data_IF_707903320431
#
_entry.id   IF_707903320431
#
_cell.length_a   1.000
_cell.length_b   1.000
_cell.length_c   1.000
_cell.angle_alpha   90.00
_cell.angle_beta   90.00
_cell.angle_gamma   90.00
#
_symmetry.space_group_name_H-M   'P 1'
#
loop_
_entity.id
_entity.type
_entity.pdbx_description
1 polymer ?
#
# COMPACT_ATOMS: atom_id res chain seq x y z
N UNK A 1 -1.09 -1.35 -73.45
CA UNK A 1 -0.71 -1.26 -71.94
C UNK A 1 -1.32 -3.20 -71.89
N UNK A 2 0.19 -4.16 -72.09
CA UNK A 2 0.97 -3.90 -71.03
C UNK A 2 0.28 -4.92 -69.37
N UNK A 3 0.87 -6.31 -68.90
CA UNK A 3 1.49 -7.63 -70.07
C UNK A 3 1.36 -8.77 -69.20
N UNK A 4 0.45 -9.85 -69.46
CA UNK A 4 1.51 -11.15 -69.61
C UNK A 4 1.27 -11.89 -68.00
N UNK A 5 -0.01 -12.95 -67.62
CA UNK A 5 0.72 -14.56 -67.60
C UNK A 5 1.87 -14.96 -67.47
N UNK A 6 2.29 -16.07 -66.66
CA UNK A 6 1.85 -17.61 -66.45
C UNK A 6 2.70 -18.14 -65.14
N UNK A 7 2.21 -18.71 -64.41
CA UNK A 7 2.00 -20.42 -64.59
C UNK A 7 3.57 -21.45 -65.11
N UNK A 8 3.36 -22.49 -64.32
CA UNK A 8 3.66 -23.80 -64.06
C UNK A 8 5.40 -24.04 -63.79
N UNK A 9 6.24 -24.53 -63.30
CA UNK A 9 6.33 -26.15 -62.83
C UNK A 9 7.56 -26.56 -62.54
N UNK A 10 7.32 -27.93 -61.73
CA UNK A 10 8.42 -28.77 -61.96
C UNK A 10 10.02 -28.78 -61.69
N UNK A 11 10.97 -29.66 -60.86
CA UNK A 11 11.64 -30.87 -60.99
C UNK A 11 13.04 -30.42 -60.50
N UNK A 12 13.85 -30.54 -58.90
CA UNK A 12 13.97 -31.90 -58.82
C UNK A 12 15.26 -32.45 -59.25
N UNK A 13 16.77 -32.33 -58.60
CA UNK A 13 17.80 -33.25 -58.26
C UNK A 13 18.32 -32.94 -57.70
N UNK A 14 19.01 -33.94 -57.16
CA UNK A 14 20.16 -34.75 -55.59
C UNK A 14 21.87 -34.09 -56.14
N UNK A 15 22.13 -33.86 -55.30
CA UNK A 15 23.36 -33.52 -55.29
C UNK A 15 24.64 -34.15 -53.96
N UNK A 16 25.23 -34.74 -53.74
CA UNK A 16 25.65 -35.98 -52.76
C UNK A 16 26.95 -35.37 -52.17
N UNK A 17 27.66 -35.24 -51.16
CA UNK A 17 29.07 -34.87 -50.96
C UNK A 17 28.94 -35.12 -48.98
N UNK A 18 29.55 -36.43 -48.54
CA UNK A 18 30.28 -35.99 -47.36
C UNK A 18 31.75 -35.55 -47.64
N UNK A 19 32.58 -35.04 -46.41
CA UNK A 19 32.77 -35.76 -45.14
C UNK A 19 33.72 -34.57 -44.37
N UNK A 20 33.43 -35.04 -42.92
CA UNK A 20 34.36 -34.53 -41.90
C UNK A 20 34.71 -32.94 -41.27
N UNK A 21 34.54 -32.64 -40.66
CA UNK A 21 35.40 -31.67 -39.86
C UNK A 21 35.05 -30.90 -38.62
N UNK A 22 35.29 -30.89 -37.82
CA UNK A 22 35.88 -30.25 -36.53
C UNK A 22 34.46 -29.43 -35.46
N UNK A 23 34.04 -30.22 -34.34
CA UNK A 23 34.00 -29.50 -33.09
C UNK A 23 33.63 -28.40 -32.78
N UNK A 24 32.69 -27.79 -32.47
CA UNK A 24 33.01 -26.95 -31.40
C UNK A 24 31.15 -26.97 -30.44
N UNK A 25 31.32 -27.51 -29.00
CA UNK A 25 30.28 -27.07 -28.18
C UNK A 25 29.75 -26.18 -28.08
N UNK A 26 28.37 -25.83 -28.46
CA UNK A 26 27.62 -24.85 -28.27
C UNK A 26 27.37 -25.17 -26.81
N UNK A 27 27.46 -23.85 -25.73
CA UNK A 27 27.28 -23.36 -24.79
C UNK A 27 26.07 -22.88 -25.49
N UNK A 28 24.76 -23.74 -24.73
CA UNK A 28 23.66 -23.37 -25.25
C UNK A 28 23.31 -21.96 -23.70
N UNK A 29 23.73 -21.03 -24.45
CA UNK A 29 23.15 -19.59 -23.57
C UNK A 29 21.79 -19.47 -23.29
N UNK A 30 21.58 -20.27 -22.15
CA UNK A 30 19.64 -19.96 -21.70
C UNK A 30 19.74 -18.05 -21.83
N UNK A 31 18.87 -17.34 -22.39
CA UNK A 31 18.55 -16.05 -22.58
C UNK A 31 17.52 -16.41 -21.75
N UNK A 32 18.00 -15.76 -20.36
CA UNK A 32 17.14 -15.07 -19.13
C UNK A 32 16.20 -13.72 -20.22
N UNK A 33 15.01 -14.67 -19.97
CA UNK A 33 13.74 -13.85 -20.85
C UNK A 33 13.39 -12.32 -19.78
N UNK A 34 14.01 -11.24 -20.45
CA UNK A 34 13.79 -9.62 -19.83
C UNK A 34 12.23 -9.65 -19.35
N UNK A 35 12.38 -8.94 -18.23
CA UNK A 35 10.89 -9.28 -17.84
C UNK A 35 9.93 -8.30 -18.50
N UNK A 36 9.03 -8.97 -19.03
CA UNK A 36 7.94 -8.13 -20.01
C UNK A 36 7.49 -7.04 -19.59
N UNK A 37 7.15 -6.07 -20.02
CA UNK A 37 7.06 -4.69 -19.94
C UNK A 37 5.55 -4.74 -19.65
N UNK A 38 4.95 -4.61 -18.72
CA UNK A 38 3.59 -4.83 -18.90
C UNK A 38 2.69 -3.96 -18.51
N UNK A 39 1.84 -3.58 -20.09
CA UNK A 39 0.94 -1.88 -20.92
C UNK A 39 -0.36 -2.12 -19.63
N UNK A 40 -0.54 -0.55 -20.05
CA UNK A 40 -1.87 0.12 -19.10
C UNK A 40 -2.92 -1.29 -19.23
N UNK A 41 -3.01 -1.85 -20.27
CA UNK A 41 -4.44 -2.74 -19.68
C UNK A 41 -3.97 -4.41 -19.13
N UNK A 42 -2.48 -4.60 -18.68
CA UNK A 42 -1.74 -5.46 -17.71
C UNK A 42 -1.80 -5.42 -16.57
N UNK A 43 -2.10 -4.30 -15.90
CA UNK A 43 -1.83 -2.99 -14.78
C UNK A 43 -2.79 -3.76 -13.76
N UNK A 44 -2.05 -3.69 -12.37
CA UNK A 44 -3.47 -3.60 -11.08
C UNK A 44 -3.68 -2.58 -10.77
N UNK A 45 -4.51 -2.20 -9.65
CA UNK A 45 -4.76 -1.72 -8.65
C UNK A 45 -4.56 -2.05 -7.12
N UNK A 46 -3.94 -0.91 -6.65
CA UNK A 46 -3.81 -1.20 -5.45
C UNK A 46 -4.46 -0.70 -4.22
N UNK A 47 -5.29 -1.66 -3.37
CA UNK A 47 -5.58 -0.85 -2.33
C UNK A 47 -4.95 -1.33 -0.90
N UNK A 48 -4.62 -0.15 -0.01
CA UNK A 48 -4.28 -0.03 1.54
C UNK A 48 -4.95 -0.12 2.32
N UNK A 49 -4.96 -1.34 3.15
CA UNK A 49 -5.99 -0.68 4.49
C UNK A 49 -5.15 -0.01 5.77
N UNK A 50 -5.99 0.66 6.39
CA UNK A 50 -5.93 1.58 7.78
C UNK A 50 -5.51 0.27 8.74
N UNK A 51 -4.84 0.27 9.48
CA UNK A 51 -4.74 -0.56 10.90
C UNK A 51 -3.55 -0.02 12.11
N UNK A 52 -3.38 1.03 11.77
CA UNK A 52 -2.35 1.62 12.62
C UNK A 52 -1.51 0.79 12.88
N UNK A 53 -0.66 0.22 13.91
CA UNK A 53 0.69 -0.47 13.54
C UNK A 53 0.76 -1.52 12.74
N UNK A 54 -0.46 -2.25 12.15
CA UNK A 54 -0.55 -3.43 11.66
C UNK A 54 -0.15 -3.24 10.74
N UNK A 55 -0.57 -1.85 9.68
CA UNK A 55 -0.10 -1.90 8.42
C UNK A 55 0.99 -1.58 8.10
N UNK A 56 1.71 -1.97 9.05
CA UNK A 56 3.46 -2.10 8.56
C UNK A 56 3.35 -3.39 7.84
N UNK A 57 2.61 -4.66 7.90
CA UNK A 57 2.33 -5.76 7.11
C UNK A 57 2.23 -5.25 5.60
N UNK A 58 2.14 -4.05 5.17
CA UNK A 58 2.03 -3.83 3.91
C UNK A 58 3.33 -3.60 3.52
N UNK A 59 4.14 -3.76 4.41
CA UNK A 59 6.05 -3.45 3.63
C UNK A 59 6.73 -4.58 2.78
N UNK A 60 6.37 -5.95 3.43
CA UNK A 60 6.96 -7.25 2.19
C UNK A 60 6.18 -7.11 1.36
N UNK A 61 4.47 -6.46 0.82
CA UNK A 61 3.94 -6.64 0.01
C UNK A 61 4.61 -5.36 -1.06
N UNK A 62 4.65 -4.47 -0.98
CA UNK A 62 5.56 -2.99 -1.15
C UNK A 62 7.08 -4.01 -2.01
N UNK A 63 8.23 -4.17 -0.96
CA UNK A 63 9.23 -5.23 -1.36
C UNK A 63 8.79 -6.48 -2.36
N UNK A 64 8.20 -6.74 -2.35
CA UNK A 64 7.43 -8.00 -3.37
C UNK A 64 7.25 -7.44 -4.64
N UNK A 65 6.16 -6.17 -4.69
CA UNK A 65 6.37 -5.79 -5.87
C UNK A 65 7.73 -4.83 -6.58
N UNK A 66 8.56 -4.67 -6.01
CA UNK A 66 10.05 -3.86 -6.29
C UNK A 66 10.55 -5.49 -6.83
N UNK A 67 10.49 -6.46 -6.08
CA UNK A 67 11.52 -7.60 -6.57
C UNK A 67 10.57 -8.09 -7.98
N UNK A 68 9.33 -8.02 -8.09
CA UNK A 68 8.94 -8.23 -9.51
C UNK A 68 9.10 -7.45 -10.45
N UNK A 69 9.41 -6.40 -10.03
CA UNK A 69 10.04 -5.17 -11.25
C UNK A 69 8.01 -4.83 -11.45
N UNK A 70 7.51 -4.72 -11.28
CA UNK A 70 5.63 -4.48 -11.45
C UNK A 70 5.46 -3.36 -10.30
N UNK A 71 4.59 -2.69 -11.35
CA UNK A 71 4.12 -1.40 -10.17
C UNK A 71 2.39 -1.30 -10.67
N UNK A 72 1.94 -0.89 -9.44
CA UNK A 72 0.07 -0.53 -9.76
C UNK A 72 -0.08 0.49 -10.74
N UNK A 73 -1.00 0.40 -11.29
CA UNK A 73 -1.33 1.65 -11.80
C UNK A 73 -2.15 3.00 -11.49
N UNK A 74 -2.44 2.72 -9.92
CA UNK A 74 -3.41 3.48 -8.93
C UNK A 74 -3.42 3.18 -8.03
N UNK A 75 -2.80 3.66 -6.92
CA UNK A 75 -2.80 3.40 -5.03
C UNK A 75 -4.32 4.11 -4.52
N UNK A 76 -4.86 3.52 -3.34
CA UNK A 76 -5.42 3.34 -2.83
C UNK A 76 -5.64 3.39 -1.45
N UNK A 77 -5.60 4.47 -0.47
CA UNK A 77 -4.97 4.17 0.78
C UNK A 77 -5.74 5.32 2.09
N UNK A 78 -6.06 4.49 2.93
CA UNK A 78 -6.74 4.46 4.10
C UNK A 78 -5.49 4.62 5.24
N UNK A 79 -5.73 5.69 6.40
CA UNK A 79 -4.72 5.84 7.51
C UNK A 79 -3.44 5.05 7.34
N UNK A 80 -2.98 4.50 7.99
CA UNK A 80 -0.91 4.20 7.87
C UNK A 80 -1.24 3.29 6.26
N UNK A 81 -2.31 2.78 5.85
CA UNK A 81 -2.44 2.84 4.59
C UNK A 81 -1.81 3.56 3.46
N UNK A 82 -2.16 5.22 3.70
CA UNK A 82 -1.86 6.20 2.80
C UNK A 82 -0.56 6.41 3.06
N UNK A 83 -0.25 6.39 4.45
CA UNK A 83 0.98 6.60 4.44
C UNK A 83 2.23 6.35 4.14
N UNK A 84 2.21 5.13 3.85
CA UNK A 84 3.19 3.66 3.73
C UNK A 84 2.68 3.99 1.82
N UNK A 85 1.42 4.35 1.33
CA UNK A 85 1.16 4.07 -0.16
C UNK A 85 1.52 5.47 -0.84
N UNK A 86 1.88 6.69 0.12
CA UNK A 86 2.33 7.58 0.04
C UNK A 86 3.70 7.46 -0.52
N UNK A 87 4.21 7.24 0.23
CA UNK A 87 5.92 7.09 0.36
C UNK A 87 6.74 6.12 -0.97
N UNK A 88 5.70 5.23 -1.09
CA UNK A 88 5.51 4.14 -2.08
C UNK A 88 5.75 5.39 -3.11
N UNK A 89 4.23 5.73 -3.65
CA UNK A 89 4.23 6.72 -4.66
C UNK A 89 4.96 7.78 -4.96
N UNK A 90 5.30 7.97 -4.23
CA UNK A 90 6.86 9.06 -4.30
C UNK A 90 8.00 8.94 -4.79
N UNK A 91 8.17 7.58 -5.10
CA UNK A 91 8.97 6.71 -5.28
C UNK A 91 9.81 5.91 -4.59
N UNK A 92 9.78 5.82 -3.27
CA UNK A 92 10.56 5.29 -2.25
C UNK A 92 10.66 3.58 -2.45
N UNK A 93 11.22 2.96 -2.50
CA UNK A 93 11.16 1.59 -2.98
C UNK A 93 11.10 0.83 -1.83
N UNK A 94 9.90 -0.08 -1.23
CA UNK A 94 9.70 -1.37 -0.38
C UNK A 94 10.58 -1.26 1.01
N UNK A 95 11.97 -1.22 0.21
CA UNK A 95 13.42 -1.41 1.58
C UNK A 95 13.22 -0.54 2.19
N UNK A 96 13.81 1.00 1.28
CA UNK A 96 13.45 2.58 2.16
C UNK A 96 12.75 2.61 3.09
N UNK A 97 11.07 2.04 2.27
CA UNK A 97 9.92 2.46 3.24
C UNK A 97 10.55 1.60 4.88
N UNK A 98 10.63 0.51 4.30
CA UNK A 98 11.35 -0.90 5.38
C UNK A 98 12.10 -0.08 6.65
N UNK A 99 13.29 0.26 5.91
CA UNK A 99 14.20 0.57 6.70
C UNK A 99 14.02 2.25 7.59
N UNK A 100 13.10 2.84 6.85
CA UNK A 100 12.55 4.35 7.19
C UNK A 100 11.73 4.31 8.38
N UNK A 101 10.79 3.10 8.71
CA UNK A 101 9.67 3.05 9.55
C UNK A 101 10.42 2.19 10.29
N UNK A 102 11.22 1.22 10.42
CA UNK A 102 11.79 0.30 11.75
C UNK A 102 13.12 1.44 12.49
N UNK A 103 13.69 2.73 11.92
CA UNK A 103 14.15 3.06 12.46
C UNK A 103 13.75 4.53 13.24
N UNK A 104 12.26 4.65 12.39
CA UNK A 104 11.47 5.34 13.13
C UNK A 104 10.72 4.94 14.18
N UNK A 105 10.96 3.75 15.04
CA UNK A 105 9.87 3.31 15.55
C UNK A 105 10.73 2.41 16.45
N UNK A 106 11.48 2.24 16.40
CA UNK A 106 12.77 1.29 17.02
C UNK A 106 13.82 2.12 17.93
N UNK A 107 14.21 3.79 17.26
CA UNK A 107 15.04 4.26 17.94
C UNK A 107 14.50 5.43 18.68
N UNK A 108 14.06 5.08 19.85
CA UNK A 108 13.03 6.10 20.81
C UNK A 108 13.33 7.18 20.92
N UNK A 109 14.77 7.45 21.44
CA UNK A 109 15.87 8.48 21.22
C UNK A 109 15.37 9.33 19.68
N UNK A 110 15.73 8.95 18.64
CA UNK A 110 15.95 9.93 17.56
C UNK A 110 14.43 10.18 17.30
N UNK A 111 13.14 9.34 17.45
CA UNK A 111 12.17 10.03 17.68
C UNK A 111 11.95 11.10 18.53
N UNK A 112 12.02 11.36 19.93
CA UNK A 112 12.16 12.20 21.03
C UNK A 112 13.12 13.20 20.35
N UNK A 113 14.05 12.91 19.70
CA UNK A 113 15.21 13.67 19.12
C UNK A 113 14.39 14.48 18.01
N UNK A 114 13.60 14.05 16.81
CA UNK A 114 13.13 14.94 15.87
C UNK A 114 12.67 15.80 16.45
N UNK A 115 11.27 15.44 17.48
CA UNK A 115 9.91 16.16 17.77
C UNK A 115 10.65 17.22 18.90
N UNK A 116 12.82 17.05 19.15
CA UNK A 116 12.51 18.33 20.10
C UNK A 116 13.56 19.14 19.17
N UNK A 117 13.94 19.08 18.15
CA UNK A 117 14.75 19.26 17.16
C UNK A 117 14.95 20.65 16.07
N UNK A 118 13.22 20.14 15.88
CA UNK A 118 12.60 21.34 14.52
C UNK A 118 12.07 22.48 15.24
N UNK A 119 12.74 23.54 14.97
CA UNK A 119 12.36 24.82 14.96
C UNK A 119 11.00 25.62 15.70
N UNK A 120 11.45 26.37 17.03
CA UNK A 120 11.15 27.33 17.64
C UNK A 120 9.57 27.28 18.27
N UNK A 121 8.51 26.33 17.02
CA UNK A 121 7.51 26.37 17.21
C UNK A 121 7.10 24.98 18.69
N UNK A 122 7.10 25.86 19.85
CA UNK A 122 6.93 25.49 20.72
C UNK A 122 5.90 24.16 21.42
N UNK A 123 6.59 23.55 21.53
CA UNK A 123 5.79 22.79 22.95
C UNK A 123 4.04 22.47 22.94
N UNK A 124 3.77 23.95 23.12
CA UNK A 124 2.68 24.58 23.24
C UNK A 124 1.90 23.86 22.49
N UNK A 125 1.69 23.90 21.49
CA UNK A 125 1.48 23.58 19.86
C UNK A 125 0.91 22.64 20.28
N UNK A 126 1.83 21.41 20.40
CA UNK A 126 1.64 19.57 20.47
C UNK A 126 0.36 19.37 21.57
N UNK A 127 0.87 20.27 22.73
CA UNK A 127 -0.48 20.21 23.65
C UNK A 127 -1.30 21.26 24.05
N UNK A 128 -2.46 21.01 22.69
CA UNK A 128 -3.18 22.11 23.45
C UNK A 128 -3.81 22.09 24.86
N UNK A 129 -3.68 23.11 25.03
CA UNK A 129 -3.76 23.66 26.68
C UNK A 129 -5.21 23.06 26.96
N UNK A 130 -6.14 23.21 26.17
CA UNK A 130 -7.36 23.53 26.77
C UNK A 130 -8.20 22.00 26.53
N UNK A 131 -7.29 20.36 25.97
CA UNK A 131 -7.48 19.41 25.89
C UNK A 131 -6.04 18.66 25.92
N UNK A 132 -5.86 17.62 26.73
CA UNK A 132 -4.84 17.07 26.91
C UNK A 132 -4.98 16.35 25.72
N UNK A 133 -3.63 15.57 25.48
CA UNK A 133 -3.30 14.51 24.84
C UNK A 133 -4.03 14.48 23.29
N UNK A 134 -3.92 15.31 22.64
CA UNK A 134 -4.03 15.30 21.08
C UNK A 134 -3.47 16.05 20.29
N UNK A 135 -2.63 15.87 19.60
CA UNK A 135 -1.60 16.11 18.91
C UNK A 135 -2.29 16.40 17.45
N UNK A 136 -1.29 17.74 17.11
CA UNK A 136 -1.65 18.33 15.30
C UNK A 136 -0.99 17.09 14.32
N UNK A 137 -1.54 16.57 13.53
CA UNK A 137 -0.95 15.94 12.75
C UNK A 137 -0.31 16.20 11.55
N UNK A 138 -0.60 17.56 11.19
CA UNK A 138 0.28 18.08 10.14
C UNK A 138 1.84 18.53 11.20
N UNK A 139 1.72 19.08 11.96
CA UNK A 139 3.07 19.56 12.85
C UNK A 139 3.44 18.06 13.00
N UNK A 140 3.21 16.77 13.59
CA UNK A 140 3.55 16.14 13.47
C UNK A 140 4.26 15.24 12.15
N UNK A 141 3.41 14.92 11.21
CA UNK A 141 4.43 14.41 10.34
C UNK A 141 4.99 15.13 9.33
N UNK A 142 4.76 16.68 9.15
CA UNK A 142 6.05 17.20 8.92
C UNK A 142 7.70 16.98 9.19
N UNK A 143 7.35 17.09 10.65
CA UNK A 143 8.11 16.74 11.71
C UNK A 143 8.99 15.11 11.15
N UNK A 144 8.21 13.83 11.09
CA UNK A 144 8.21 13.07 10.95
C UNK A 144 8.83 12.35 10.00
N UNK A 145 8.28 12.92 8.71
CA UNK A 145 7.95 12.15 7.18
C UNK A 145 9.27 12.70 6.53
N UNK A 146 10.10 11.55 5.17
CA UNK A 146 10.81 11.51 5.00
C UNK A 146 11.48 13.09 4.07
N UNK A 147 12.05 13.38 3.76
CA UNK A 147 12.02 14.75 2.84
C UNK A 147 11.66 14.15 1.64
N UNK A 148 12.17 13.33 1.12
CA UNK A 148 11.44 12.47 0.07
C UNK A 148 10.10 12.16 -0.82
N UNK A 149 9.01 12.56 0.84
CA UNK A 149 7.89 12.73 0.27
C UNK A 149 6.92 13.83 -0.37
N UNK A 150 6.61 13.66 -1.65
CA UNK A 150 5.91 14.53 -2.28
C UNK A 150 5.55 15.56 -1.77
N UNK A 151 5.48 17.14 -2.58
CA UNK A 151 4.64 17.99 -1.98
C UNK A 151 3.10 18.14 -2.10
N UNK A 152 2.94 17.26 -3.23
CA UNK A 152 1.57 17.51 -4.16
C UNK A 152 0.97 16.11 -4.73
N UNK A 153 0.17 15.75 -4.93
CA UNK A 153 -0.61 15.09 -5.66
C UNK A 153 -0.22 14.51 -6.89
N UNK A 154 0.22 15.92 -7.88
CA UNK A 154 0.37 15.98 -8.88
C UNK A 154 2.05 15.51 -9.26
N UNK A 155 3.05 15.28 -8.02
CA UNK A 155 4.32 15.26 -7.72
C UNK A 155 4.29 13.59 -7.98
N UNK A 156 3.78 12.26 -7.50
CA UNK A 156 3.43 11.66 -7.33
C UNK A 156 4.31 11.35 -8.54
N UNK A 157 4.76 9.61 -8.42
CA UNK A 157 4.80 8.97 -9.60
C UNK A 157 4.16 7.69 -10.06
N UNK A 158 3.11 7.51 -9.01
CA UNK A 158 2.30 6.64 -8.95
C UNK A 158 0.99 7.66 -8.56
N UNK A 159 0.02 7.76 -9.64
CA UNK A 159 -1.53 8.13 -8.84
C UNK A 159 -1.83 7.34 -7.83
N UNK A 160 -2.50 8.46 -6.77
CA UNK A 160 -3.11 7.78 -5.47
C UNK A 160 -4.18 8.31 -5.03
N UNK A 161 -5.08 7.56 -4.31
CA UNK A 161 -6.43 8.23 -3.92
C UNK A 161 -6.27 7.72 -2.23
N UNK A 162 -6.43 9.00 -1.46
CA UNK A 162 -6.22 8.91 0.18
C UNK A 162 -8.01 8.61 0.68
N UNK A 163 -8.54 8.35 1.20
CA UNK A 163 -9.83 8.48 2.00
C UNK A 163 -9.54 8.93 3.39
N UNK A 164 -10.74 9.95 3.97
CA UNK A 164 -10.62 10.56 4.99
C UNK A 164 -12.60 10.25 5.06
N UNK A 165 -12.62 10.74 6.32
CA UNK A 165 -14.24 10.71 6.82
C UNK A 165 -14.30 11.83 6.76
N UNK A 166 -15.57 12.71 6.14
CA UNK A 166 -16.02 14.40 6.73
C UNK A 166 -16.82 13.38 8.13
N UNK A 167 -16.84 14.76 9.22
CA UNK A 167 -16.83 13.75 10.40
C UNK A 167 -18.69 14.30 10.39
N UNK A 168 -18.82 15.53 10.20
CA UNK A 168 -20.57 16.38 10.14
C UNK A 168 -21.02 15.23 9.20
N UNK A 169 -20.91 15.43 7.84
CA UNK A 169 -21.96 14.64 6.70
C UNK A 169 -21.37 13.12 6.99
N UNK A 170 -20.83 12.65 7.62
CA UNK A 170 -20.85 10.96 8.45
C UNK A 170 -20.51 10.25 6.81
N UNK A 171 -19.73 11.20 5.93
CA UNK A 171 -19.49 10.53 4.27
C UNK A 171 -18.28 10.29 4.28
N UNK A 172 -17.91 9.31 3.39
CA UNK A 172 -16.47 9.08 2.39
C UNK A 172 -16.30 10.25 1.93
N UNK A 173 -14.55 10.90 1.80
CA UNK A 173 -14.16 11.90 1.13
C UNK A 173 -13.25 11.36 0.41
N UNK A 174 -12.51 11.35 -0.94
CA UNK A 174 -11.73 10.63 -1.83
C UNK A 174 -11.03 11.98 -1.78
N UNK A 175 -9.87 11.55 -1.62
CA UNK A 175 -8.79 12.95 -1.26
C UNK A 175 -7.47 12.63 -2.39
N UNK A 176 -7.73 13.30 -3.92
CA UNK A 176 -6.89 12.78 -5.09
C UNK A 176 -5.95 14.10 -5.38
N UNK A 177 -6.01 14.77 -5.09
CA UNK A 177 -5.64 16.46 -5.25
C UNK A 177 -5.19 17.37 -4.40
N UNK A 178 -4.09 18.91 -4.85
CA UNK A 178 -4.32 19.24 -4.00
C UNK A 178 -2.54 19.02 -3.22
N UNK A 179 -2.42 19.51 -2.07
CA UNK A 179 -1.11 19.14 -1.01
C UNK A 179 -1.14 18.05 -0.37
N UNK A 180 -0.31 16.62 -0.76
CA UNK A 180 -0.42 15.74 -0.14
C UNK A 180 -0.28 15.41 1.41
N UNK A 181 0.64 16.15 2.07
CA UNK A 181 0.65 15.95 3.91
C UNK A 181 -0.34 15.99 4.66
N UNK A 182 -1.13 17.24 4.26
CA UNK A 182 -3.19 17.46 4.39
C UNK A 182 -4.05 16.21 4.18
N UNK A 183 -3.82 15.85 3.32
CA UNK A 183 -4.63 14.32 2.78
C UNK A 183 -4.20 13.72 3.44
N UNK A 184 -3.03 13.43 3.72
CA UNK A 184 -2.22 12.13 5.06
C UNK A 184 -2.75 12.42 6.41
N UNK A 185 -2.79 13.23 7.02
CA UNK A 185 -3.22 13.80 8.07
C UNK A 185 -4.41 14.05 8.00
N UNK A 186 -5.32 14.20 7.34
CA UNK A 186 -6.90 13.68 7.40
C UNK A 186 -6.90 12.29 7.75
N UNK A 187 -6.47 11.59 6.66
CA UNK A 187 -6.84 10.33 7.05
C UNK A 187 -6.69 9.47 7.70
N UNK A 188 -5.19 10.09 8.35
CA UNK A 188 -4.84 9.35 10.32
C UNK A 188 -5.27 10.11 11.00
N UNK A 189 -6.27 10.61 10.90
CA UNK A 189 -6.45 11.89 12.02
C UNK A 189 -7.38 11.09 13.21
N UNK A 190 -6.97 10.05 13.73
CA UNK A 190 -7.39 8.87 14.80
C UNK A 190 -8.33 10.32 16.13
N UNK A 191 -9.27 9.97 16.23
CA UNK A 191 -10.01 10.61 17.69
C UNK A 191 -9.24 10.04 18.46
N UNK A 192 -9.28 11.01 19.55
CA UNK A 192 -8.46 10.94 21.45
C UNK A 192 -6.76 10.67 20.74
N UNK A 193 -6.57 10.80 19.56
CA UNK A 193 -4.77 10.59 19.36
C UNK A 193 -4.59 12.05 18.65
N UNK A 194 -5.31 12.33 17.63
CA UNK A 194 -5.10 13.35 16.45
C UNK A 194 -6.24 14.55 16.40
N UNK A 195 -6.06 15.70 16.25
CA UNK A 195 -7.05 16.56 15.53
C UNK A 195 -7.63 16.58 14.67
N UNK A 196 -8.74 16.39 14.57
CA UNK A 196 -9.12 16.57 12.71
C UNK A 196 -8.74 17.70 12.17
N UNK A 197 -8.16 17.75 10.69
CA UNK A 197 -8.27 18.12 10.00
C UNK A 197 -9.28 19.14 9.29
N UNK A 198 -8.74 20.35 8.58
CA UNK A 198 -9.57 20.93 8.10
C UNK A 198 -9.14 20.88 6.21
N UNK A 199 -9.96 20.26 5.21
CA UNK A 199 -9.78 20.81 3.78
C UNK A 199 -10.54 21.15 3.26
N UNK A 200 -10.81 22.24 2.62
CA UNK A 200 -11.84 23.22 1.62
C UNK A 200 -13.26 22.98 2.59
N UNK A 201 -13.61 23.42 3.70
CA UNK A 201 -14.15 24.02 4.43
C UNK A 201 -14.70 22.73 5.40
N UNK A 202 -14.61 21.31 4.86
CA UNK A 202 -14.95 19.73 5.51
C UNK A 202 -13.74 19.62 6.58
N UNK A 203 -14.17 19.11 7.52
CA UNK A 203 -14.05 18.43 8.76
C UNK A 203 -13.53 16.85 8.65
N UNK A 204 -12.39 16.61 8.29
CA UNK A 204 -12.13 15.23 8.08
C UNK A 204 -11.54 14.70 9.20
N UNK A 205 -11.62 13.64 9.37
CA UNK A 205 -11.06 12.27 10.80
C UNK A 205 -10.74 11.61 9.53
N UNK A 206 -9.67 10.27 10.29
CA UNK A 206 -9.40 8.86 10.13
C UNK A 206 -10.21 8.03 9.13
N UNK A 207 -10.23 7.66 7.52
CA UNK A 207 -11.11 7.35 6.65
C UNK A 207 -11.87 5.91 7.13
N UNK A 208 -10.75 4.84 8.38
CA UNK A 208 -10.99 4.05 8.50
C UNK A 208 -12.48 3.98 8.89
N UNK A 209 -13.32 4.95 9.35
CA UNK A 209 -14.45 5.12 9.97
C UNK A 209 -15.71 5.18 8.62
N UNK A 210 -15.42 4.95 7.33
CA UNK A 210 -15.82 4.60 6.48
C UNK A 210 -15.44 3.83 5.48
N UNK A 211 -14.24 3.85 5.14
CA UNK A 211 -13.57 2.64 4.24
C UNK A 211 -11.97 2.78 4.64
N UNK A 212 -12.09 1.17 5.20
CA UNK A 212 -10.68 1.08 6.51
C UNK A 212 -9.87 0.16 5.02
N UNK A 213 -10.74 -0.47 4.15
CA UNK A 213 -10.22 -0.78 2.95
C UNK A 213 -10.44 -0.68 1.65
N UNK A 214 -9.96 0.64 1.08
CA UNK A 214 -10.53 1.22 -0.10
C UNK A 214 -10.49 -0.02 -1.60
N UNK A 215 -10.53 -0.52 -1.65
CA UNK A 215 -11.00 -1.39 -2.72
C UNK A 215 -11.47 -1.19 -3.57
N UNK A 216 -13.04 -0.74 -3.21
CA UNK A 216 -14.02 0.03 -4.00
C UNK A 216 -13.98 1.57 -4.44
N UNK A 217 -13.36 2.10 -4.47
CA UNK A 217 -13.19 3.54 -4.80
C UNK A 217 -12.22 3.58 -6.07
N UNK A 218 -11.88 2.43 -6.93
CA UNK A 218 -11.29 2.58 -8.12
C UNK A 218 -12.53 2.56 -9.41
N UNK A 219 -12.38 2.92 -10.27
CA UNK A 219 -12.85 2.79 -11.87
C UNK A 219 -13.32 1.88 -12.00
N UNK A 220 -14.92 0.99 -12.71
CA UNK A 220 -15.19 -0.49 -13.29
C UNK A 220 -14.52 -0.45 -14.70
N UNK A 221 -13.24 -0.75 -14.25
CA UNK A 221 -12.57 -0.53 -16.13
C UNK A 221 -12.30 -1.37 -16.55
N UNK A 222 -12.00 -2.70 -15.76
CA UNK A 222 -11.56 -4.03 -16.15
C UNK A 222 -10.24 -4.35 -15.68
N UNK A 223 -9.61 -2.95 -15.05
CA UNK A 223 -8.05 -3.41 -14.74
C UNK A 223 -8.33 -4.27 -12.98
N UNK A 224 -7.65 -5.45 -12.77
CA UNK A 224 -7.65 -5.98 -11.50
C UNK A 224 -7.46 -4.78 -10.60
N UNK A 225 -7.87 -5.32 -9.13
CA UNK A 225 -7.34 -5.00 -8.11
C UNK A 225 -7.14 -5.88 -7.13
N UNK A 226 -6.01 -5.38 -6.25
CA UNK A 226 -5.58 -6.31 -5.51
C UNK A 226 -5.67 -5.31 -3.77
N UNK A 227 -6.51 -6.01 -2.83
CA UNK A 227 -6.46 -5.13 -2.00
C UNK A 227 -5.69 -5.68 -0.89
N UNK A 228 -5.25 -5.23 -0.05
CA UNK A 228 -4.09 -5.96 1.65
C UNK A 228 -5.26 -5.40 2.43
N UNK A 229 -5.73 -5.97 3.40
CA UNK A 229 -7.06 -5.50 4.69
C UNK A 229 -5.65 -6.12 5.64
N UNK A 230 -5.63 -5.31 6.44
CA UNK A 230 -5.02 -5.41 7.45
C UNK A 230 -5.81 -5.03 9.03
N UNK A 231 -7.01 -5.44 8.93
CA UNK A 231 -8.34 -5.21 10.09
C UNK A 231 -8.56 -6.23 10.81
N UNK A 232 -7.77 -7.36 9.85
CA UNK A 232 -8.03 -8.63 10.58
C UNK A 232 -7.52 -9.11 12.19
N UNK A 233 -7.94 -9.97 12.49
CA UNK A 233 -7.15 -9.92 14.29
C UNK A 233 -7.76 -11.14 15.12
N UNK A 234 -6.96 -12.18 15.46
CA UNK A 234 -6.60 -13.68 15.85
C UNK A 234 -7.16 -13.08 17.28
N UNK A 235 -8.36 -13.04 17.72
CA UNK A 235 -8.89 -13.12 19.16
C UNK A 235 -9.43 -14.35 19.05
N UNK A 236 -8.93 -15.41 18.82
CA UNK A 236 -9.44 -16.36 19.14
C UNK A 236 -9.25 -17.17 20.19
N UNK A 237 -8.39 -16.71 21.51
CA UNK A 237 -8.83 -16.80 22.84
C UNK A 237 -9.37 -15.73 23.68
N UNK A 238 -10.49 -16.41 24.10
CA UNK A 238 -11.22 -15.72 25.11
C UNK A 238 -10.82 -15.62 26.23
N UNK A 239 -10.37 -14.22 26.61
CA UNK A 239 -9.55 -13.69 27.69
C UNK A 239 -10.46 -14.00 29.38
N UNK A 240 -10.22 -14.17 30.40
CA UNK A 240 -10.99 -14.25 31.63
C UNK A 240 -11.52 -12.64 31.98
N UNK A 241 -10.90 -11.69 31.76
CA UNK A 241 -10.57 -10.57 32.33
C UNK A 241 -11.85 -9.61 31.61
N UNK A 242 -11.63 -8.70 32.18
CA UNK A 242 -12.31 -7.26 31.57
C UNK A 242 -11.53 -6.59 31.13
N UNK A 243 -11.61 -5.80 29.87
CA UNK A 243 -10.58 -4.66 29.37
C UNK A 243 -10.92 -3.64 29.79
N UNK A 244 -9.74 -2.86 30.31
CA UNK A 244 -9.69 -1.43 30.64
C UNK A 244 -10.57 -0.84 29.42
N UNK A 245 -10.69 0.65 29.71
CA UNK A 245 -11.53 1.51 29.16
C UNK A 245 -11.34 1.81 28.18
N UNK A 246 -9.58 2.05 28.16
CA UNK A 246 -8.82 2.45 26.38
C UNK A 246 -8.80 0.94 25.62
N UNK A 247 -8.94 -0.24 26.05
CA UNK A 247 -8.50 -1.39 25.42
C UNK A 247 -10.10 -1.33 25.04
N UNK A 248 -10.96 -1.26 25.56
CA UNK A 248 -12.33 -1.40 25.29
C UNK A 248 -12.65 -0.68 23.85
N UNK A 249 -11.76 0.90 23.97
CA UNK A 249 -11.91 2.03 23.13
C UNK A 249 -11.71 1.54 21.95
N UNK A 250 -10.19 0.83 21.95
CA UNK A 250 -9.21 0.46 20.76
C UNK A 250 -9.99 -0.92 20.23
N UNK A 251 -10.69 -1.99 20.84
CA UNK A 251 -10.83 -3.06 20.69
C UNK A 251 -12.61 -2.91 20.07
N UNK A 252 -13.45 -1.65 20.16
CA UNK A 252 -14.29 -1.53 19.75
C UNK A 252 -14.00 -1.12 18.27
N UNK A 253 -13.60 -0.11 18.18
CA UNK A 253 -12.72 0.26 17.36
C UNK A 253 -12.22 -0.51 15.99
N UNK A 254 -11.46 -1.34 16.35
CA UNK A 254 -10.91 -2.61 15.60
C UNK A 254 -11.99 -3.31 14.73
N UNK A 255 -13.00 -3.34 15.93
CA UNK A 255 -14.22 -4.34 15.56
C UNK A 255 -14.89 -3.35 14.54
N UNK A 256 -15.31 -2.38 14.47
CA UNK A 256 -15.82 -1.58 13.47
C UNK A 256 -15.60 -1.76 12.08
N UNK A 257 -13.88 -1.71 12.48
CA UNK A 257 -13.55 -1.80 10.94
C UNK A 257 -13.46 -2.61 10.38
N UNK A 258 -13.28 -3.90 11.13
CA UNK A 258 -13.29 -5.22 11.12
C UNK A 258 -14.18 -5.78 9.90
N UNK A 259 -15.50 -5.70 10.57
CA UNK A 259 -16.92 -5.64 10.40
C UNK A 259 -17.61 -4.59 9.43
N UNK A 260 -16.99 -3.70 9.06
CA UNK A 260 -17.18 -2.68 7.85
C UNK A 260 -16.49 -3.59 6.72
N UNK A 261 -14.90 -3.96 6.91
CA UNK A 261 -14.26 -4.61 5.68
C UNK A 261 -14.94 -5.81 5.31
N UNK A 262 -15.48 -6.94 6.37
CA UNK A 262 -16.28 -7.52 5.46
C UNK A 262 -17.49 -7.77 5.49
N UNK A 263 -18.30 -6.88 5.85
CA UNK A 263 -19.80 -5.91 4.64
C UNK A 263 -19.29 -5.66 3.28
N UNK A 264 -18.40 -5.18 3.21
CA UNK A 264 -17.84 -4.85 1.85
C UNK A 264 -17.80 -6.01 1.31
N UNK A 265 -16.71 -6.91 1.48
CA UNK A 265 -16.31 -7.92 1.16
C UNK A 265 -17.80 -8.91 0.73
N UNK A 266 -19.00 -9.01 1.47
CA UNK A 266 -20.09 -9.39 1.04
C UNK A 266 -20.35 -8.64 -0.15
N UNK A 267 -20.69 -7.75 -0.27
CA UNK A 267 -21.13 -7.42 -1.52
C UNK A 267 -20.26 -7.16 -2.95
N UNK A 268 -19.08 -6.99 -2.87
CA UNK A 268 -17.80 -6.92 -3.76
C UNK A 268 -17.03 -7.50 -3.01
N UNK A 269 -15.92 -8.34 -4.24
CA UNK A 269 -14.32 -8.74 -3.70
C UNK A 269 -13.31 -8.24 -4.74
N UNK A 270 -12.62 -7.82 -4.08
CA UNK A 270 -11.40 -7.25 -5.18
C UNK A 270 -10.37 -8.77 -6.34
N UNK A 271 -10.11 -8.52 -6.73
CA UNK A 271 -9.98 -9.90 -7.95
C UNK A 271 -8.53 -10.84 -7.06
N UNK A 272 -7.83 -10.14 -6.21
CA UNK A 272 -6.68 -10.71 -5.26
C UNK A 272 -7.19 -9.92 -3.55
N UNK A 273 -7.47 -10.81 -2.63
CA UNK A 273 -7.69 -9.97 -1.20
C UNK A 273 -6.16 -11.02 -0.59
N UNK A 274 -5.73 -9.95 0.15
CA UNK A 274 -4.63 -10.44 1.13
C UNK A 274 -4.44 -10.06 1.98
N UNK A 275 -4.62 -10.92 3.26
CA UNK A 275 -4.89 -11.07 4.46
C UNK A 275 -3.53 -11.48 5.41
N UNK A 276 -2.58 -10.26 6.13
CA UNK A 276 -1.44 -10.97 6.05
C UNK A 276 -1.80 -11.63 8.25
N UNK A 277 -1.42 -12.63 8.31
CA UNK A 277 -0.85 -13.35 9.26
C UNK A 277 -0.57 -12.36 10.71
N UNK A 278 -1.13 -11.19 11.05
CA UNK A 278 -0.62 -10.31 12.01
C UNK A 278 -1.79 -10.30 12.83
N UNK A 279 -2.57 -11.06 12.59
CA UNK A 279 -3.85 -10.99 14.03
C UNK A 279 -3.26 -10.77 15.17
N UNK A 280 -2.35 -11.63 15.42
CA UNK A 280 -1.98 -11.35 17.20
C UNK A 280 -1.29 -9.78 17.42
N UNK A 281 -0.93 -9.25 17.21
CA UNK A 281 -0.33 -7.98 17.12
C UNK A 281 -1.68 -6.65 17.53
N UNK A 282 -1.06 -6.22 18.37
CA UNK A 282 -2.45 -5.02 18.71
C UNK A 282 -2.15 -3.84 18.05
N UNK A 283 -3.68 -2.57 17.65
CA UNK A 283 -3.69 -2.07 16.53
C UNK A 283 -2.48 -0.81 17.18
N UNK A 284 -2.04 -0.30 18.39
CA UNK A 284 -1.35 0.37 19.00
C UNK A 284 0.15 -0.50 19.14
N UNK A 285 0.40 -1.29 18.63
CA UNK A 285 1.97 -1.69 19.25
C UNK A 285 3.32 -1.07 17.96
N UNK A 286 2.99 0.07 17.77
CA UNK A 286 4.09 0.48 16.64
C UNK A 286 5.44 0.01 17.17
N UNK A 287 5.77 0.16 18.44
CA UNK A 287 7.60 -0.48 18.65
C UNK A 287 7.65 -2.34 18.05
N UNK A 288 6.74 -2.50 18.16
CA UNK A 288 6.88 -4.25 17.40
C UNK A 288 6.67 -4.46 15.86
N UNK A 289 7.49 -2.68 15.17
CA UNK A 289 7.31 -2.95 13.86
C UNK A 289 8.17 -4.10 12.93
N UNK A 290 9.41 -4.14 13.75
CA UNK A 290 10.16 -5.47 13.49
C UNK A 290 9.48 -6.83 13.05
N UNK A 291 8.79 -7.11 14.41
CA UNK A 291 8.15 -8.44 14.52
C UNK A 291 6.80 -8.19 13.69
N UNK A 292 6.02 -7.58 13.16
CA UNK A 292 4.59 -6.94 12.43
C UNK A 292 5.66 -7.50 10.91
N UNK A 293 6.78 -6.88 11.00
CA UNK A 293 6.90 -7.19 9.18
C UNK A 293 7.39 -8.39 8.88
N UNK A 294 8.20 -8.78 9.75
CA UNK A 294 8.61 -10.38 9.76
C UNK A 294 7.73 -11.27 9.90
N UNK A 295 6.80 -11.00 10.52
CA UNK A 295 5.16 -12.22 10.39
C UNK A 295 4.51 -11.97 9.33
N UNK A 296 4.66 -10.74 8.47
CA UNK A 296 3.86 -10.41 6.99
C UNK A 296 4.58 -10.70 5.88
N UNK A 297 6.22 -11.45 6.37
CA UNK A 297 6.79 -11.59 4.79
C UNK A 297 6.00 -13.12 4.19
N UNK A 298 5.34 -13.45 4.49
CA UNK A 298 4.46 -14.74 3.42
C UNK A 298 3.20 -14.01 2.98
N UNK A 299 3.11 -12.77 3.25
CA UNK A 299 1.77 -12.23 2.25
C UNK A 299 2.43 -11.46 1.15
N UNK A 300 4.29 -10.75 1.09
CA UNK A 300 4.47 -10.88 0.05
C UNK A 300 4.79 -11.98 -1.02
N UNK A 301 5.14 -13.13 -0.59
CA UNK A 301 4.99 -14.36 -1.51
C UNK A 301 3.47 -14.58 -1.89
N UNK A 302 2.38 -14.45 -1.05
CA UNK A 302 0.61 -14.17 -1.34
C UNK A 302 0.62 -13.14 -2.56
N UNK A 303 0.79 -12.21 -2.31
CA UNK A 303 0.84 -10.97 -3.13
C UNK A 303 1.46 -11.81 -4.75
N UNK A 304 2.80 -12.20 -5.03
CA UNK A 304 3.64 -12.63 -5.87
C UNK A 304 2.67 -13.79 -6.80
N UNK A 305 2.03 -15.04 -6.03
CA UNK A 305 1.18 -16.01 -6.23
C UNK A 305 0.15 -15.28 -7.01
N UNK A 306 -0.71 -14.61 -5.98
CA UNK A 306 -2.09 -14.06 -6.84
C UNK A 306 -1.78 -12.65 -8.23
N UNK A 307 -1.04 -12.04 -8.01
CA UNK A 307 -0.41 -11.27 -8.95
C UNK A 307 0.00 -12.07 -10.15
N UNK A 308 0.77 -13.67 -9.98
CA UNK A 308 0.71 -14.54 -11.28
C UNK A 308 -0.55 -15.01 -11.87
N UNK A 309 -1.04 -15.22 -11.02
CA UNK A 309 -2.57 -15.71 -11.25
C UNK A 309 -3.24 -15.07 -12.18
N UNK A 310 -3.30 -13.96 -11.73
CA UNK A 310 -3.62 -12.26 -12.46
C UNK A 310 -3.80 -12.10 -13.93
N UNK A 311 -2.09 -12.66 -13.94
CA UNK A 311 -1.87 -12.24 -15.37
C UNK A 311 -1.94 -13.41 -16.17
N UNK A 312 -2.11 -14.77 -15.81
CA UNK A 312 -2.07 -16.24 -16.48
C UNK A 312 -3.62 -16.27 -16.81
N UNK A 313 -4.13 -15.86 -16.00
CA UNK A 313 -5.78 -15.64 -16.11
C UNK A 313 -6.60 -14.34 -17.54
N UNK A 314 -5.69 -14.33 -17.71
CA UNK A 314 -5.91 -12.42 -19.05
C UNK A 314 -5.68 -13.10 -20.55
#
# INVERSE_FOLDING_TARGET
>A
MIHRRELMLAAAAAGSGSIAGLTSESLSAQSEEAPKQISKEDGFRLALGGGAAKAFAHIPILEAMDDLGVKPVEIAGTSMGSILGAFYASGMSGREIRQFAVDLFTQKTQLIQKLFLTDGRTWSSLFNVVRPAIIDPLVLFETLFPPSLAERFSDLKLPMKIIATDFYTQSQVILEEGPLLPAIAASSALPMLLTPVRIDGQVLIDGGFVNPTPFDVFPDDGVATVAVDVTGSDFAERKSGLPSGLETWIGSFSITLHSLVAAKLACTRPDVLIEPPIGRFKTMEFFKIADIVKAAEPAGETFKRGLANLLENR
#
